data_IF_324604699976
#
_entry.id   IF_324604699976
#
_cell.length_a   1.000
_cell.length_b   1.000
_cell.length_c   1.000
_cell.angle_alpha   90.00
_cell.angle_beta   90.00
_cell.angle_gamma   90.00
#
_symmetry.space_group_name_H-M   'P 1'
#
loop_
_entity.id
_entity.type
_entity.pdbx_description
1 polymer ?
#
# COMPACT_ATOMS: atom_id res chain seq x y z
N UNK A 1 9.83 59.75 -17.73
CA UNK A 1 10.42 58.23 -17.20
C UNK A 1 9.26 58.01 -16.15
N UNK A 2 8.31 59.36 -16.04
CA UNK A 2 7.61 59.24 -14.95
C UNK A 2 6.26 57.84 -15.14
N UNK A 3 5.73 57.86 -16.78
CA UNK A 3 5.02 56.87 -16.96
C UNK A 3 5.61 55.77 -17.05
N UNK A 4 6.19 55.42 -17.18
CA UNK A 4 6.51 53.73 -16.98
C UNK A 4 6.81 53.25 -15.72
N UNK A 5 6.96 54.09 -14.70
CA UNK A 5 7.12 53.44 -13.09
C UNK A 5 5.72 53.42 -13.10
N UNK A 6 5.10 54.02 -13.75
CA UNK A 6 3.73 54.48 -12.91
C UNK A 6 2.55 53.10 -13.50
N UNK A 7 3.47 52.69 -15.11
CA UNK A 7 2.32 51.28 -15.56
C UNK A 7 3.25 50.54 -14.24
N UNK A 8 4.71 50.37 -14.13
CA UNK A 8 4.98 48.89 -13.60
C UNK A 8 4.43 49.31 -12.12
N UNK A 9 4.35 50.13 -11.80
CA UNK A 9 3.42 50.19 -10.27
C UNK A 9 2.40 49.59 -10.44
N UNK A 10 1.22 49.40 -11.81
CA UNK A 10 0.10 48.91 -11.80
C UNK A 10 -0.10 47.64 -12.03
N UNK A 11 1.08 47.37 -12.73
CA UNK A 11 1.48 45.60 -13.36
C UNK A 11 1.59 45.07 -11.83
N UNK A 12 2.69 45.94 -10.76
CA UNK A 12 3.08 44.94 -10.35
C UNK A 12 1.80 45.11 -8.97
N UNK A 13 0.90 45.55 -9.01
CA UNK A 13 0.17 45.77 -7.85
C UNK A 13 -1.10 44.44 -8.38
N UNK A 14 -1.09 44.49 -9.96
CA UNK A 14 -2.42 43.23 -10.18
C UNK A 14 -1.41 42.23 -10.21
N UNK A 15 -0.39 42.41 -10.20
CA UNK A 15 0.52 40.70 -10.45
C UNK A 15 0.67 40.51 -9.00
N UNK A 16 0.63 40.93 -7.83
CA UNK A 16 0.59 40.91 -6.62
C UNK A 16 -0.99 40.24 -6.15
N UNK A 17 -1.88 41.04 -6.43
CA UNK A 17 -3.48 40.64 -6.10
C UNK A 17 -3.55 39.28 -6.94
N UNK A 18 -3.15 39.45 -7.83
CA UNK A 18 -3.16 37.92 -8.76
C UNK A 18 -2.66 36.78 -7.92
N UNK A 19 -1.50 36.81 -7.49
CA UNK A 19 -0.94 36.20 -6.71
C UNK A 19 -1.65 35.51 -5.94
N UNK A 20 -1.89 36.90 -4.70
CA UNK A 20 -2.63 36.17 -3.04
C UNK A 20 -3.78 35.77 -3.89
N UNK A 21 -4.96 35.98 -5.06
CA UNK A 21 -5.89 35.21 -5.25
C UNK A 21 -5.30 33.78 -5.31
N UNK A 22 -4.32 33.58 -6.80
CA UNK A 22 -4.18 32.34 -6.99
C UNK A 22 -3.45 31.42 -5.48
N UNK A 23 -2.60 31.79 -4.74
CA UNK A 23 -2.10 31.43 -3.39
C UNK A 23 -3.19 30.97 -2.45
N UNK A 24 -4.31 32.02 -2.39
CA UNK A 24 -5.11 31.85 -1.66
C UNK A 24 -6.42 30.89 -2.33
N UNK A 25 -6.62 31.12 -3.15
CA UNK A 25 -7.64 29.85 -3.83
C UNK A 25 -7.17 28.48 -3.72
N UNK A 26 -6.09 28.36 -4.33
CA UNK A 26 -5.33 26.83 -4.28
C UNK A 26 -4.56 26.69 -3.25
N UNK A 27 -4.75 27.26 -1.95
CA UNK A 27 -4.11 26.81 -0.80
C UNK A 27 -4.98 25.91 -0.18
N UNK A 28 -6.26 26.13 -0.20
CA UNK A 28 -7.63 25.36 0.26
C UNK A 28 -7.30 23.64 -0.56
N UNK A 29 -7.01 24.10 -2.02
CA UNK A 29 -6.58 22.87 -2.76
C UNK A 29 -4.99 22.39 -2.38
N UNK A 30 -5.03 21.73 -1.35
CA UNK A 30 -3.24 21.68 -0.99
C UNK A 30 -3.08 20.81 -1.97
N UNK A 31 -1.73 20.88 -2.46
CA UNK A 31 -0.84 20.24 -3.75
C UNK A 31 -1.05 18.77 -4.07
N UNK A 32 -2.43 18.12 -3.51
CA UNK A 32 -2.48 16.39 -3.77
C UNK A 32 -2.22 16.04 -5.44
N UNK A 33 -2.03 17.09 -6.14
CA UNK A 33 -1.93 17.12 -8.10
C UNK A 33 -0.46 16.89 -7.98
N UNK A 34 0.66 17.00 -7.20
CA UNK A 34 1.59 16.89 -6.81
C UNK A 34 1.89 15.58 -7.17
N UNK A 35 3.27 15.03 -7.86
CA UNK A 35 3.47 13.59 -8.44
C UNK A 35 3.42 12.40 -7.33
N UNK A 36 4.35 13.15 -6.11
CA UNK A 36 5.00 12.29 -4.75
C UNK A 36 3.74 12.46 -4.19
N UNK A 37 2.85 13.47 -4.02
CA UNK A 37 1.22 12.59 -2.96
C UNK A 37 0.28 11.76 -4.20
N UNK A 38 0.43 11.96 -5.19
CA UNK A 38 -0.31 10.68 -5.94
C UNK A 38 0.36 9.50 -5.68
N UNK A 39 1.79 9.36 -6.05
CA UNK A 39 2.25 8.18 -5.49
C UNK A 39 1.90 8.02 -3.66
N UNK A 40 1.39 8.68 -3.00
CA UNK A 40 1.48 8.71 -1.33
C UNK A 40 0.13 7.82 -1.37
N UNK A 41 -0.42 8.72 -2.00
CA UNK A 41 -2.28 8.48 -2.10
C UNK A 41 -2.89 6.98 -2.73
N UNK A 42 -2.22 6.69 -4.10
CA UNK A 42 -1.69 5.16 -4.06
C UNK A 42 -1.61 4.46 -3.24
N UNK A 43 -1.04 4.41 -2.29
CA UNK A 43 -0.23 3.68 -1.42
C UNK A 43 -1.65 3.57 -0.34
N UNK A 44 -2.20 5.02 -0.27
CA UNK A 44 -3.41 4.63 0.94
C UNK A 44 -4.54 3.69 0.64
N UNK A 45 -4.59 3.31 -0.69
CA UNK A 45 -5.90 2.24 -1.20
C UNK A 45 -5.65 1.41 -1.29
N UNK A 46 -4.32 0.67 -0.93
CA UNK A 46 -4.00 -0.53 -1.00
C UNK A 46 -3.50 -1.33 0.53
N UNK A 47 -3.27 -2.27 0.81
CA UNK A 47 -3.33 -3.14 2.12
C UNK A 47 -1.49 -3.08 2.10
N UNK A 48 -0.85 -2.68 3.58
CA UNK A 48 0.52 -2.29 3.41
C UNK A 48 1.14 -3.35 4.27
N UNK A 49 2.09 -3.83 3.58
CA UNK A 49 2.83 -5.30 3.93
C UNK A 49 4.62 -4.51 4.14
N UNK A 50 4.52 -5.18 5.04
CA UNK A 50 6.71 -5.60 5.33
C UNK A 50 6.60 -7.15 5.70
N UNK A 51 7.84 -7.81 5.00
CA UNK A 51 8.40 -8.93 5.39
C UNK A 51 8.49 -8.90 7.43
N UNK A 52 7.71 -10.32 7.52
CA UNK A 52 7.48 -10.69 9.11
C UNK A 52 8.80 -10.60 10.03
N UNK A 53 9.49 -10.66 9.22
CA UNK A 53 11.15 -11.19 10.18
C UNK A 53 11.81 -9.90 10.09
N UNK A 54 11.23 -8.65 9.90
CA UNK A 54 11.98 -7.27 9.61
C UNK A 54 10.87 -6.47 10.06
N UNK A 55 9.99 -6.72 10.49
CA UNK A 55 9.23 -5.38 10.39
C UNK A 55 9.18 -5.03 12.22
N UNK A 56 9.33 -5.94 12.93
CA UNK A 56 9.19 -6.02 14.42
C UNK A 56 10.65 -5.21 14.75
N UNK A 57 11.80 -5.38 14.51
CA UNK A 57 13.27 -5.11 14.67
C UNK A 57 13.08 -3.06 13.87
N UNK A 58 12.39 -3.29 12.92
CA UNK A 58 12.63 -2.60 12.06
C UNK A 58 11.56 -1.18 12.52
N UNK A 59 10.37 -1.42 13.34
CA UNK A 59 9.48 -0.49 14.16
C UNK A 59 9.88 -0.08 15.07
N UNK A 60 10.50 -1.23 16.01
CA UNK A 60 10.91 -0.56 17.32
C UNK A 60 12.92 -0.10 17.27
N UNK A 61 13.50 -0.48 16.77
CA UNK A 61 14.90 0.61 16.37
C UNK A 61 14.08 1.75 15.98
N UNK A 62 13.63 2.06 15.20
CA UNK A 62 12.84 3.02 14.74
C UNK A 62 11.78 4.04 15.66
N UNK A 63 11.18 3.62 16.03
CA UNK A 63 10.37 4.14 17.33
C UNK A 63 9.23 4.14 16.51
N UNK A 64 8.50 3.63 15.87
CA UNK A 64 7.75 3.95 15.08
C UNK A 64 6.53 2.91 15.53
N UNK A 65 5.57 3.70 15.84
CA UNK A 65 4.09 2.96 15.80
C UNK A 65 3.29 3.07 14.19
N UNK A 66 1.90 2.16 14.02
CA UNK A 66 1.54 2.11 13.14
C UNK A 66 1.23 3.67 12.63
N UNK A 67 0.69 4.03 13.30
CA UNK A 67 0.24 5.42 13.13
C UNK A 67 1.49 6.55 12.63
N UNK A 68 2.26 6.27 13.60
CA UNK A 68 3.85 7.36 13.26
C UNK A 68 4.52 6.62 11.90
N UNK A 69 4.12 5.38 11.30
CA UNK A 69 4.88 5.00 10.41
C UNK A 69 3.69 5.19 9.24
N UNK A 70 2.35 5.31 9.28
CA UNK A 70 1.86 5.70 8.01
C UNK A 70 2.05 7.48 7.96
N UNK A 71 2.13 8.46 9.15
CA UNK A 71 2.88 9.70 8.96
C UNK A 71 4.03 10.16 8.24
N UNK A 72 4.72 9.14 8.50
CA UNK A 72 6.16 9.13 7.75
C UNK A 72 6.13 8.77 6.55
N UNK A 73 4.77 7.67 6.10
CA UNK A 73 5.14 7.97 4.84
C UNK A 73 4.18 8.59 4.25
N UNK A 74 3.55 9.31 4.17
CA UNK A 74 2.21 10.33 4.33
C UNK A 74 3.68 11.63 3.76
N UNK A 75 4.64 11.71 4.43
CA UNK A 75 5.62 12.67 4.70
C UNK A 75 6.59 12.62 3.92
N UNK A 76 6.54 10.78 3.02
CA UNK A 76 8.17 10.44 2.41
C UNK A 76 8.28 11.40 1.36
N UNK A 77 9.50 11.45 1.32
CA UNK A 77 10.34 12.19 -0.18
C UNK A 77 10.11 11.16 -1.24
N UNK A 78 10.04 11.00 -2.25
CA UNK A 78 9.88 9.86 -3.49
C UNK A 78 10.94 10.96 -4.50
N UNK A 79 11.72 9.74 -4.61
CA UNK A 79 13.09 9.82 -5.59
C UNK A 79 12.77 9.51 -7.16
N UNK A 80 11.90 10.64 -7.68
CA UNK A 80 11.19 9.66 -9.03
C UNK A 80 12.65 9.17 -9.76
N UNK A 81 13.88 9.97 -9.77
CA UNK A 81 14.98 9.64 -11.02
C UNK A 81 15.53 8.31 -10.36
N UNK A 82 15.45 8.06 -9.30
CA UNK A 82 15.70 6.56 -8.76
C UNK A 82 14.87 5.62 -8.59
N UNK A 83 13.92 5.51 -8.97
CA UNK A 83 13.04 4.80 -8.85
C UNK A 83 12.62 4.39 -10.27
N UNK A 84 11.64 2.94 -10.33
CA UNK A 84 11.46 2.42 -11.21
C UNK A 84 9.91 2.60 -11.80
N UNK A 85 9.80 3.18 -12.61
CA UNK A 85 8.75 4.36 -12.41
C UNK A 85 7.14 4.03 -13.98
N UNK A 86 7.97 2.90 -14.77
CA UNK A 86 7.52 2.25 -15.84
C UNK A 86 7.36 0.79 -15.89
N UNK A 87 6.14 0.37 -16.80
CA UNK A 87 5.80 -0.74 -16.43
C UNK A 87 4.71 -1.71 -15.45
N UNK A 88 4.41 -2.66 -15.29
CA UNK A 88 3.53 -3.08 -14.41
C UNK A 88 4.10 -2.91 -12.78
N UNK A 89 5.06 -3.46 -12.57
CA UNK A 89 6.13 -3.54 -11.79
C UNK A 89 6.96 -2.54 -10.74
N UNK A 90 6.50 -1.30 -10.64
CA UNK A 90 6.93 -0.07 -10.27
C UNK A 90 7.72 -0.27 -8.47
N UNK A 91 9.07 -0.09 -8.38
CA UNK A 91 9.41 0.14 -7.21
C UNK A 91 9.39 1.85 -6.92
N UNK A 92 8.90 2.40 -5.73
CA UNK A 92 9.53 3.74 -5.55
C UNK A 92 10.80 3.87 -4.31
N UNK A 93 11.64 4.67 -4.55
CA UNK A 93 12.45 4.96 -3.63
C UNK A 93 12.23 6.25 -2.46
N UNK A 94 11.86 5.93 -1.40
CA UNK A 94 11.15 6.74 -0.85
C UNK A 94 12.52 7.01 0.25
N UNK A 95 12.81 8.25 1.17
CA UNK A 95 13.16 7.93 2.15
C UNK A 95 12.09 9.01 3.35
N UNK A 96 11.95 8.60 4.59
CA UNK A 96 11.33 8.97 5.62
C UNK A 96 12.05 9.22 6.64
N UNK A 97 10.67 10.42 7.50
CA UNK A 97 11.80 10.18 8.81
C UNK A 97 11.20 9.74 10.17
N UNK A 98 12.00 9.48 10.75
CA UNK A 98 11.44 8.72 12.23
C UNK A 98 11.10 10.51 13.01
N UNK A 99 10.84 9.71 14.54
CA UNK A 99 10.20 11.10 15.24
C UNK A 99 11.58 11.69 15.79
N UNK A 100 13.00 11.23 16.22
CA UNK A 100 13.88 11.99 15.43
C UNK A 100 14.80 12.47 14.85
N UNK A 101 13.78 12.30 13.58
CA UNK A 101 14.44 13.20 12.14
C UNK A 101 15.62 12.40 11.50
N UNK A 102 15.82 11.26 12.25
CA UNK A 102 16.52 10.63 11.26
C UNK A 102 15.99 10.20 9.86
N UNK A 103 16.52 10.31 8.82
CA UNK A 103 15.99 9.70 7.72
C UNK A 103 16.59 8.38 6.97
N UNK A 104 15.49 7.38 6.50
CA UNK A 104 15.55 6.52 6.52
C UNK A 104 15.06 6.16 5.30
N UNK A 105 15.86 5.12 4.53
CA UNK A 105 15.39 4.71 2.96
C UNK A 105 14.52 3.55 2.96
N UNK A 106 13.54 3.38 1.96
CA UNK A 106 12.53 2.40 2.26
C UNK A 106 12.47 2.24 0.68
N UNK A 107 12.10 1.21 -0.39
CA UNK A 107 11.33 0.81 -1.16
C UNK A 107 10.29 0.45 -0.69
N UNK A 108 9.49 0.87 -2.16
CA UNK A 108 7.94 0.58 -2.01
C UNK A 108 7.77 -0.51 -3.39
N UNK A 109 7.49 -1.78 -3.27
CA UNK A 109 6.91 -2.26 -4.37
C UNK A 109 5.86 -2.14 -4.68
N UNK A 110 4.98 -1.34 -5.56
CA UNK A 110 4.08 -1.37 -6.33
C UNK A 110 3.73 -2.05 -7.35
N UNK A 111 3.14 -3.17 -8.08
CA UNK A 111 2.66 -3.52 -8.89
C UNK A 111 0.86 -3.21 -8.95
N UNK A 112 0.78 -3.12 -10.73
CA UNK A 112 -0.53 -2.55 -11.36
C UNK A 112 -1.33 -3.54 -11.21
N UNK A 113 -2.77 -3.30 -11.04
CA UNK A 113 -3.91 -4.30 -10.51
C UNK A 113 -3.50 -5.27 -8.96
N UNK A 114 -2.55 -4.87 -8.28
CA UNK A 114 -2.22 -5.01 -7.17
C UNK A 114 -3.15 -4.39 -5.80
N UNK A 115 -3.56 -5.09 -5.18
CA UNK A 115 -4.52 -4.36 -4.15
C UNK A 115 -3.77 -4.07 -2.84
N UNK A 116 -1.60 -4.87 -2.60
CA UNK A 116 -0.92 -4.55 -1.66
C UNK A 116 -0.04 -4.25 -2.54
N UNK A 117 0.83 -3.22 -1.38
CA UNK A 117 2.48 -2.50 -1.61
C UNK A 117 3.08 -3.58 -0.47
N UNK A 118 4.58 -3.48 -1.14
CA UNK A 118 5.26 -4.27 0.11
C UNK A 118 6.80 -3.30 0.08
N UNK A 119 6.74 -2.63 1.63
CA UNK A 119 7.24 -1.54 1.93
C UNK A 119 8.79 -2.66 2.21
N UNK A 120 10.27 -2.38 1.85
CA UNK A 120 11.53 -2.84 2.26
C UNK A 120 12.09 -1.98 2.84
N UNK A 121 12.25 -1.86 4.13
CA UNK A 121 13.46 -1.03 4.79
C UNK A 121 14.67 -1.35 4.53
N UNK A 122 15.24 0.30 4.79
CA UNK A 122 17.08 -0.35 4.39
C UNK A 122 17.95 -0.37 3.35
N UNK A 123 16.83 0.15 2.07
CA UNK A 123 17.23 0.00 0.77
C UNK A 123 16.70 1.31 -0.21
N UNK A 124 17.59 1.48 -0.85
CA UNK A 124 17.49 2.86 -1.58
C UNK A 124 17.89 2.25 -3.00
N UNK A 125 18.02 1.36 -3.18
CA UNK A 125 18.34 0.87 -4.54
C UNK A 125 17.55 -0.43 -5.44
N UNK A 126 16.75 -0.02 -5.99
CA UNK A 126 15.50 -0.94 -6.46
C UNK A 126 16.46 -1.74 -7.27
N UNK A 127 17.31 -1.78 -8.19
CA UNK A 127 18.26 -2.44 -9.74
C UNK A 127 18.82 -3.88 -8.21
N UNK A 128 19.81 -3.22 -7.48
CA UNK A 128 20.16 -4.37 -6.31
C UNK A 128 19.14 -5.13 -5.57
N UNK A 129 18.38 -4.50 -5.56
CA UNK A 129 17.26 -5.56 -4.64
C UNK A 129 16.68 -6.49 -5.49
N UNK A 130 16.52 -6.59 -6.96
CA UNK A 130 15.85 -7.05 -7.76
C UNK A 130 16.35 -8.16 -8.05
N UNK A 131 17.98 -7.52 -8.64
CA UNK A 131 19.05 -8.76 -8.79
C UNK A 131 19.58 -9.63 -7.68
N UNK A 132 19.35 -9.92 -6.53
CA UNK A 132 19.62 -10.13 -5.68
C UNK A 132 17.91 -11.70 -4.84
N UNK A 133 17.27 -11.47 -5.75
CA UNK A 133 16.11 -12.00 -5.81
C UNK A 133 15.64 -12.36 -4.11
N UNK A 134 15.79 -11.65 -3.57
CA UNK A 134 15.21 -11.85 -1.77
C UNK A 134 13.88 -11.95 -1.98
N UNK A 135 13.59 -12.88 -1.65
CA UNK A 135 12.20 -13.03 -1.15
C UNK A 135 11.59 -13.38 -0.16
N UNK A 136 10.48 -12.29 1.09
CA UNK A 136 9.97 -12.99 2.19
C UNK A 136 9.50 -14.06 1.67
N UNK A 137 9.17 -14.96 3.08
CA UNK A 137 8.38 -15.93 3.22
C UNK A 137 6.64 -15.39 3.54
N UNK A 138 7.09 -14.78 4.52
CA UNK A 138 5.48 -13.99 5.41
C UNK A 138 5.48 -12.95 4.84
N UNK A 139 4.39 -12.03 5.12
CA UNK A 139 3.81 -10.35 5.06
C UNK A 139 3.43 -10.28 6.48
N UNK A 140 3.77 -9.76 7.04
CA UNK A 140 3.19 -8.49 8.20
C UNK A 140 2.28 -7.70 7.75
N UNK A 141 0.95 -7.59 8.00
CA UNK A 141 0.22 -6.77 8.04
C UNK A 141 0.37 -4.85 8.63
N UNK A 142 0.51 -3.82 7.81
CA UNK A 142 1.13 -2.85 8.96
C UNK A 142 -0.56 -1.96 8.76
N UNK A 143 -1.34 -1.72 7.48
CA UNK A 143 -2.45 -1.23 7.32
C UNK A 143 -3.39 -1.85 6.62
N UNK A 144 -4.55 -1.89 6.88
CA UNK A 144 -5.53 -1.39 5.74
C UNK A 144 -5.97 -0.49 5.33
N UNK A 145 -6.62 -0.36 4.30
CA UNK A 145 -6.96 0.72 3.28
C UNK A 145 -8.32 0.87 4.48
N UNK A 146 -8.87 2.43 4.54
CA UNK A 146 -10.04 2.77 4.73
C UNK A 146 -11.72 2.13 4.17
N UNK A 147 -11.35 1.00 3.32
CA UNK A 147 -12.51 0.86 2.47
C UNK A 147 -13.26 -0.28 3.40
N UNK A 148 -14.47 -0.27 3.77
CA UNK A 148 -15.38 -1.48 4.04
C UNK A 148 -15.45 -2.14 3.65
N UNK A 149 -15.39 -3.94 3.39
CA UNK A 149 -15.79 -4.89 2.83
C UNK A 149 -14.68 -4.79 1.62
N UNK A 150 -13.40 -4.87 1.50
CA UNK A 150 -12.65 -5.17 0.57
C UNK A 150 -12.73 -6.06 0.31
N UNK A 151 -12.90 -7.20 1.14
CA UNK A 151 -12.86 -8.58 -0.27
C UNK A 151 -14.51 -9.11 0.25
N UNK A 152 -14.70 -9.74 -0.81
CA UNK A 152 -15.63 -10.54 -1.12
C UNK A 152 -15.70 -12.38 -1.36
N UNK A 153 -16.38 -12.76 -1.53
CA UNK A 153 -16.51 -14.20 -1.87
C UNK A 153 -17.33 -14.27 -3.54
N UNK A 154 -16.10 -14.79 -4.59
CA UNK A 154 -16.74 -15.16 -5.87
C UNK A 154 -18.20 -15.43 -5.59
N UNK A 155 -19.21 -15.31 -7.11
CA UNK A 155 -20.52 -16.10 -7.08
C UNK A 155 -20.33 -17.65 -7.26
N UNK A 156 -19.35 -18.41 -7.39
CA UNK A 156 -19.02 -19.90 -7.54
C UNK A 156 -19.77 -20.38 -6.53
N UNK A 157 -20.38 -21.49 -6.68
CA UNK A 157 -21.55 -22.01 -6.10
C UNK A 157 -20.51 -23.26 -4.76
N UNK A 158 -19.49 -23.63 -5.60
CA UNK A 158 -18.59 -24.86 -4.91
C UNK A 158 -17.73 -23.30 -3.73
N UNK A 159 -17.38 -22.23 -4.36
CA UNK A 159 -16.65 -21.75 -3.43
C UNK A 159 -17.60 -20.68 -2.00
N UNK A 160 -18.80 -20.78 -2.48
CA UNK A 160 -20.04 -19.84 -1.17
C UNK A 160 -20.23 -21.25 -0.56
N UNK A 161 -20.17 -22.57 -1.24
CA UNK A 161 -20.96 -23.98 -0.18
C UNK A 161 -19.35 -23.54 1.15
N UNK A 162 -18.31 -23.76 0.48
CA UNK A 162 -17.37 -24.12 1.38
C UNK A 162 -17.38 -22.73 2.67
N UNK A 163 -16.94 -21.71 1.95
CA UNK A 163 -17.43 -20.93 2.97
C UNK A 163 -18.45 -20.46 4.33
N UNK A 164 -19.51 -21.01 3.51
CA UNK A 164 -20.97 -21.49 4.36
C UNK A 164 -20.90 -22.07 5.22
N UNK A 165 -20.03 -23.26 5.08
CA UNK A 165 -19.20 -24.89 5.73
C UNK A 165 -18.42 -23.92 6.77
N UNK A 166 -17.72 -22.98 6.29
CA UNK A 166 -17.15 -22.23 7.47
C UNK A 166 -18.00 -21.76 8.45
N UNK A 167 -19.21 -21.03 8.41
CA UNK A 167 -19.89 -20.36 8.85
C UNK A 167 -19.67 -19.05 8.51
N UNK A 168 -18.56 -18.74 7.19
CA UNK A 168 -18.89 -17.07 7.13
C UNK A 168 -19.55 -17.05 5.44
N UNK A 169 -21.01 -16.36 5.91
CA UNK A 169 -22.09 -15.89 4.97
C UNK A 169 -21.46 -14.64 4.84
N UNK A 170 -21.01 -13.87 5.54
CA UNK A 170 -21.22 -12.44 5.03
C UNK A 170 -20.00 -11.81 5.10
N UNK A 171 -19.87 -10.71 4.24
CA UNK A 171 -18.74 -9.63 4.20
C UNK A 171 -18.15 -9.49 5.04
N UNK A 172 -18.94 -8.94 6.47
CA UNK A 172 -18.03 -8.54 7.49
C UNK A 172 -17.27 -9.58 8.73
N UNK A 173 -17.90 -10.65 8.41
CA UNK A 173 -17.14 -11.72 9.10
C UNK A 173 -15.94 -12.39 8.62
N UNK A 174 -16.04 -12.10 6.95
CA UNK A 174 -14.58 -12.51 6.17
C UNK A 174 -13.84 -11.70 6.06
N UNK A 175 -14.69 -10.39 6.38
CA UNK A 175 -13.01 -9.41 6.50
C UNK A 175 -12.53 -8.88 7.67
N UNK A 176 -13.15 -9.50 8.49
CA UNK A 176 -13.00 -9.74 9.92
C UNK A 176 -11.43 -10.52 10.32
N UNK A 177 -11.52 -11.73 9.86
CA UNK A 177 -11.04 -12.78 9.53
C UNK A 177 -9.69 -12.71 8.86
N UNK A 178 -9.50 -11.62 7.58
CA UNK A 178 -8.74 -11.47 6.99
C UNK A 178 -7.94 -10.45 7.68
N UNK A 179 -8.59 -9.54 8.48
CA UNK A 179 -7.53 -8.68 8.77
C UNK A 179 -6.73 -9.16 10.04
N UNK A 180 -6.79 -10.56 10.29
CA UNK A 180 -6.17 -11.01 11.23
C UNK A 180 -5.35 -11.88 10.67
N UNK A 181 -5.49 -12.00 9.44
CA UNK A 181 -4.54 -13.00 8.48
C UNK A 181 -3.47 -12.77 8.56
N UNK A 182 -2.46 -13.73 7.77
CA UNK A 182 -0.45 -13.35 7.03
C UNK A 182 -0.82 -13.53 5.72
N UNK A 183 0.47 -12.41 5.49
CA UNK A 183 0.26 -12.43 4.23
C UNK A 183 1.36 -13.70 3.53
N UNK A 184 1.20 -14.14 2.57
CA UNK A 184 1.82 -15.57 1.99
C UNK A 184 2.86 -15.13 0.48
N UNK A 185 4.20 -14.69 0.41
CA UNK A 185 4.60 -14.20 -0.35
C UNK A 185 5.36 -15.36 -1.20
N UNK A 186 4.96 -16.86 -0.86
CA UNK A 186 5.67 -17.83 -1.65
C UNK A 186 4.75 -18.04 -2.39
N UNK A 187 3.30 -18.17 -2.29
CA UNK A 187 2.29 -18.74 -2.86
C UNK A 187 1.47 -17.26 -3.71
N UNK A 188 1.62 -16.39 -3.46
CA UNK A 188 1.43 -14.89 -3.80
C UNK A 188 1.94 -14.91 -5.45
N UNK A 189 1.76 -14.64 -6.70
CA UNK A 189 2.19 -14.57 -7.58
C UNK A 189 1.59 -13.20 -8.01
N UNK A 190 2.92 -12.20 -8.09
CA UNK A 190 2.73 -10.25 -8.23
C UNK A 190 2.59 -10.47 -9.80
N UNK A 191 3.19 -11.27 -10.64
CA UNK A 191 3.37 -11.31 -11.88
C UNK A 191 2.47 -12.48 -12.93
N UNK A 192 1.42 -13.15 -11.92
CA UNK A 192 0.40 -13.33 -12.54
C UNK A 192 -0.14 -12.76 -14.09
N UNK A 193 -1.07 -13.28 -14.97
CA UNK A 193 -1.46 -12.70 -15.72
C UNK A 193 -2.89 -13.63 -16.22
N UNK A 194 -3.82 -12.51 -16.26
CA UNK A 194 -3.88 -11.40 -16.45
C UNK A 194 -4.03 -10.77 -15.31
N UNK A 195 -4.08 -10.80 -14.03
CA UNK A 195 -4.06 -10.13 -12.71
C UNK A 195 -2.87 -10.98 -11.78
N UNK A 196 -2.69 -9.88 -10.81
CA UNK A 196 -1.85 -10.65 -9.63
C UNK A 196 -2.26 -11.34 -8.95
N UNK A 197 -1.71 -12.55 -8.38
CA UNK A 197 -2.51 -13.19 -7.44
C UNK A 197 -1.98 -12.86 -6.15
N UNK A 198 -3.00 -12.91 -4.93
CA UNK A 198 -2.18 -12.52 -3.73
C UNK A 198 -3.03 -13.67 -2.48
N UNK A 199 -2.23 -14.22 -1.85
CA UNK A 199 -2.55 -15.23 -0.98
C UNK A 199 -2.28 -14.73 0.43
N UNK A 200 -3.33 -15.38 1.26
CA UNK A 200 -3.99 -14.67 2.65
C UNK A 200 -4.10 -16.09 3.69
N UNK A 201 -3.20 -16.47 4.68
CA UNK A 201 -3.25 -17.79 5.74
C UNK A 201 -4.01 -17.05 6.83
N UNK A 202 -5.40 -18.01 6.84
CA UNK A 202 -6.37 -17.73 7.38
C UNK A 202 -6.48 -18.67 8.73
N UNK A 203 -6.23 -18.37 9.98
CA UNK A 203 -6.87 -19.24 10.75
C UNK A 203 -7.98 -18.92 11.72
N UNK A 204 -8.91 -20.34 11.37
CA UNK A 204 -10.52 -19.99 11.84
C UNK A 204 -10.90 -20.80 12.76
N UNK A 205 -11.54 -19.88 13.80
CA UNK A 205 -11.79 -20.60 15.13
C UNK A 205 -12.66 -21.84 15.60
N UNK A 206 -13.49 -22.11 13.89
CA UNK A 206 -14.05 -23.28 13.48
C UNK A 206 -13.57 -24.61 13.46
N UNK A 207 -11.94 -24.41 12.93
CA UNK A 207 -11.35 -25.45 12.49
C UNK A 207 -9.83 -25.43 13.03
N UNK A 208 -9.76 -24.92 14.59
CA UNK A 208 -8.82 -25.02 15.18
C UNK A 208 -7.22 -25.85 14.18
N UNK A 209 -6.80 -26.91 13.97
CA UNK A 209 -6.26 -27.65 13.50
C UNK A 209 -5.96 -27.40 11.72
N UNK A 210 -6.68 -26.31 11.16
CA UNK A 210 -6.10 -26.20 10.00
C UNK A 210 -6.08 -24.70 9.59
N UNK A 211 -4.93 -24.48 8.75
CA UNK A 211 -5.01 -23.83 8.00
C UNK A 211 -5.72 -23.30 6.67
N UNK A 212 -6.05 -22.11 6.59
CA UNK A 212 -6.96 -22.04 5.33
C UNK A 212 -6.39 -21.05 4.46
N UNK A 213 -5.64 -21.22 2.98
CA UNK A 213 -5.05 -20.16 2.19
C UNK A 213 -6.21 -19.83 1.18
N UNK A 214 -6.42 -18.17 1.39
CA UNK A 214 -7.69 -17.83 0.42
C UNK A 214 -6.49 -16.91 -0.52
N UNK A 215 -7.11 -17.47 -1.94
CA UNK A 215 -6.52 -16.56 -3.17
C UNK A 215 -7.12 -15.58 -3.20
N UNK A 216 -7.01 -14.22 -3.03
CA UNK A 216 -7.11 -13.44 -4.42
C UNK A 216 -6.64 -12.58 -5.10
N UNK A 217 -7.69 -11.86 -5.71
CA UNK A 217 -7.40 -10.99 -7.19
C UNK A 217 -8.05 -9.34 -6.89
N UNK A 218 -7.29 -8.78 -7.34
CA UNK A 218 -8.11 -7.22 -7.59
C UNK A 218 -9.05 -7.34 -8.82
N UNK A 219 -10.42 -6.94 -8.20
CA UNK A 219 -11.43 -7.14 -9.34
C UNK A 219 -12.13 -5.77 -9.43
N UNK A 220 -12.73 -4.84 -10.32
CA UNK A 220 -13.73 -3.23 -9.86
C UNK A 220 -12.32 -2.48 -8.83
N UNK A 221 -13.05 -2.46 -7.54
CA UNK A 221 -12.63 -1.67 -6.78
C UNK A 221 -12.73 -2.79 -5.22
N UNK A 222 -12.63 -4.34 -5.75
CA UNK A 222 -12.88 -5.04 -4.34
C UNK A 222 -11.64 -6.16 -3.97
N UNK A 223 -11.09 -6.77 -3.78
CA UNK A 223 -10.19 -8.20 -3.39
C UNK A 223 -11.40 -9.12 -3.75
N UNK A 224 -11.77 -9.75 -4.96
CA UNK A 224 -12.42 -11.04 -5.34
C UNK A 224 -11.51 -11.89 -4.61
N UNK A 225 -12.38 -12.78 -3.58
CA UNK A 225 -11.84 -14.07 -3.48
C UNK A 225 -12.24 -15.24 -4.43
N UNK A 226 -11.06 -16.30 -4.77
CA UNK A 226 -11.34 -16.57 -5.89
C UNK A 226 -10.65 -18.33 -5.51
N UNK A 227 -10.37 -19.03 -4.71
CA UNK A 227 -10.24 -20.32 -4.13
C UNK A 227 -9.79 -19.95 -2.76
N UNK A 228 -10.37 -21.15 -2.05
CA UNK A 228 -10.16 -21.54 -0.36
C UNK A 228 -9.39 -23.22 -0.53
N UNK A 229 -8.66 -23.08 -0.13
CA UNK A 229 -7.88 -24.58 0.32
C UNK A 229 -7.60 -24.49 1.58
N UNK A 230 -7.69 -25.73 2.24
CA UNK A 230 -7.29 -25.96 3.87
C UNK A 230 -5.67 -26.54 3.91
N UNK A 231 -5.21 -26.55 4.47
CA UNK A 231 -4.16 -27.51 5.17
C UNK A 231 -3.87 -27.83 6.24
N UNK A 232 -4.05 -29.26 6.65
CA UNK A 232 -3.75 -29.72 8.00
C UNK A 232 -2.26 -28.68 8.97
N UNK A 233 -2.12 -28.38 9.84
CA UNK A 233 -1.49 -28.32 10.70
C UNK A 233 -0.86 -29.47 10.91
N UNK A 234 0.16 -30.23 10.60
CA UNK A 234 1.32 -30.88 10.98
C UNK A 234 1.35 -30.56 12.51
N UNK A 235 1.15 -31.08 13.88
CA UNK A 235 1.46 -30.84 14.93
C UNK A 235 2.84 -30.98 15.14
#
# INVERSE_FOLDING_TARGET
>A
MESFWRRLRYYGLGFGLGLILTFGIFNTRGCSWMPSNRVKESFETRIWLMDAQQKNAFFEQNQFSTASFYKAIQNAEVYFTKSKRHGKHKIYVLQIANKKGKKIPLLAKCTDDSFVIDFIPYRNNWKRFVKQKIKAQYGSIIRWPQQKNLFYISEERGLQNQFTALQISNGDKLNTFLKKSTFDYTRSDFKANPKPLHVFRLRLPQAPNAEFLSYCVWYKDKAKIVALRSQTIDK
#
